data_IF_602161589919
#
_entry.id   IF_602161589919
#
_cell.length_a   1.000
_cell.length_b   1.000
_cell.length_c   1.000
_cell.angle_alpha   90.00
_cell.angle_beta   90.00
_cell.angle_gamma   90.00
#
_symmetry.space_group_name_H-M   'P 1'
#
loop_
_entity.id
_entity.type
_entity.pdbx_description
1 polymer ?
#
# COMPACT_ATOMS: atom_id res chain seq x y z
N UNK A 1 35.26 -8.61 -28.61
CA UNK A 1 34.13 -8.55 -27.66
C UNK A 1 33.16 -7.17 -27.75
N UNK A 2 32.96 -6.33 -28.74
CA UNK A 2 32.43 -5.41 -29.13
C UNK A 2 31.15 -5.56 -30.19
N UNK A 3 31.42 -6.89 -31.09
CA UNK A 3 30.48 -7.50 -31.71
C UNK A 3 29.18 -7.54 -30.67
N UNK A 4 29.63 -8.78 -29.81
CA UNK A 4 28.59 -9.18 -29.05
C UNK A 4 28.00 -8.21 -28.18
N UNK A 5 28.36 -7.21 -27.44
CA UNK A 5 28.09 -6.25 -26.88
C UNK A 5 27.09 -5.54 -27.58
N UNK A 6 27.59 -5.05 -29.09
CA UNK A 6 26.03 -4.63 -29.69
C UNK A 6 25.28 -5.66 -30.45
N UNK A 7 25.28 -6.67 -29.87
CA UNK A 7 23.86 -7.52 -30.46
C UNK A 7 23.29 -7.72 -28.91
N UNK A 8 23.79 -7.66 -27.80
CA UNK A 8 22.86 -7.50 -26.84
C UNK A 8 22.14 -6.45 -26.14
N UNK A 9 22.66 -5.02 -27.08
CA UNK A 9 22.63 -4.24 -26.56
C UNK A 9 21.11 -4.05 -27.73
N UNK A 10 21.48 -4.16 -28.97
CA UNK A 10 20.17 -4.24 -29.92
C UNK A 10 18.91 -5.14 -29.02
N UNK A 11 19.34 -6.30 -28.96
CA UNK A 11 18.00 -6.85 -28.44
C UNK A 11 17.51 -6.49 -26.92
N UNK A 12 18.31 -5.39 -26.24
CA UNK A 12 17.74 -4.92 -25.10
C UNK A 12 16.82 -4.24 -25.62
N UNK A 13 17.03 -2.69 -26.79
CA UNK A 13 16.27 -2.29 -27.52
C UNK A 13 15.19 -2.62 -27.59
N UNK A 14 14.80 -3.88 -28.33
CA UNK A 14 14.22 -4.92 -29.06
C UNK A 14 13.47 -4.80 -27.48
N UNK A 15 13.91 -5.20 -26.76
CA UNK A 15 13.20 -6.02 -25.13
C UNK A 15 12.05 -4.59 -24.55
N UNK A 16 12.88 -3.99 -24.53
CA UNK A 16 12.40 -2.24 -24.20
C UNK A 16 11.13 -1.93 -25.10
N UNK A 17 11.49 -1.99 -26.35
CA UNK A 17 10.38 -1.78 -27.19
C UNK A 17 8.99 -2.51 -27.15
N UNK A 18 9.40 -4.36 -27.05
CA UNK A 18 8.21 -5.27 -26.51
C UNK A 18 7.29 -4.82 -25.63
N UNK A 19 8.29 -4.20 -24.61
CA UNK A 19 7.38 -3.81 -23.36
C UNK A 19 6.50 -2.69 -22.95
N UNK A 20 7.08 -1.83 -24.33
CA UNK A 20 6.47 -0.40 -24.23
C UNK A 20 4.98 -0.63 -25.04
N UNK A 21 5.47 -1.79 -26.16
CA UNK A 21 4.06 -2.32 -26.76
C UNK A 21 2.95 -2.38 -25.65
N UNK A 22 3.58 -3.67 -24.95
CA UNK A 22 2.90 -4.94 -23.94
C UNK A 22 1.63 -3.66 -23.39
N UNK A 23 2.72 -2.69 -22.51
CA UNK A 23 1.83 -1.96 -22.00
C UNK A 23 0.74 -1.02 -22.52
N UNK A 24 0.93 -0.05 -24.05
CA UNK A 24 0.03 0.47 -24.38
C UNK A 24 -0.95 -0.45 -24.70
N UNK A 25 -1.11 -1.49 -25.19
CA UNK A 25 -1.76 -2.75 -25.38
C UNK A 25 -2.74 -3.25 -24.21
N UNK A 26 -1.85 -3.18 -23.30
CA UNK A 26 -2.56 -3.55 -21.49
C UNK A 26 -3.35 -2.65 -21.00
N UNK A 27 -3.21 -1.22 -21.71
CA UNK A 27 -4.05 -0.02 -21.29
C UNK A 27 -5.42 0.17 -22.04
N UNK A 28 -5.16 -0.13 -23.75
CA UNK A 28 -5.96 -0.20 -24.31
C UNK A 28 -7.15 -1.59 -23.99
N UNK A 29 -6.58 -3.03 -23.77
CA UNK A 29 -7.38 -3.80 -22.93
C UNK A 29 -8.29 -3.19 -21.81
N UNK A 30 -7.39 -2.75 -20.52
CA UNK A 30 -8.09 -1.75 -19.84
C UNK A 30 -8.76 -0.72 -19.80
N UNK A 31 -9.44 0.00 -20.93
CA UNK A 31 -9.52 1.24 -21.16
C UNK A 31 -11.33 -0.18 -21.80
N UNK A 32 -11.18 -0.65 -22.41
CA UNK A 32 -12.31 -1.80 -22.95
C UNK A 32 -13.10 -2.55 -21.97
N UNK A 33 -12.41 -2.94 -20.98
CA UNK A 33 -12.52 -3.68 -19.70
C UNK A 33 -13.68 -2.15 -18.97
N UNK A 34 -13.00 -1.33 -18.66
CA UNK A 34 -13.76 -0.33 -18.06
C UNK A 34 -15.36 -0.05 -18.64
N UNK A 35 -15.41 0.38 -20.32
CA UNK A 35 -16.37 0.41 -21.11
C UNK A 35 -17.44 -0.40 -20.49
N UNK A 36 -17.58 -1.39 -20.45
CA UNK A 36 -18.65 -2.25 -19.44
C UNK A 36 -19.19 -1.42 -18.15
N UNK A 37 -18.52 -0.82 -16.87
CA UNK A 37 -19.32 0.20 -16.19
C UNK A 37 -19.99 1.27 -16.24
N UNK A 38 -19.69 2.03 -17.35
CA UNK A 38 -20.14 3.39 -18.18
C UNK A 38 -21.70 3.09 -18.26
N UNK A 39 -21.93 2.14 -18.70
CA UNK A 39 -23.48 1.78 -19.16
C UNK A 39 -24.43 1.49 -17.47
N UNK A 40 -23.83 1.14 -16.83
CA UNK A 40 -23.99 0.75 -15.33
C UNK A 40 -24.56 1.69 -14.78
N UNK A 41 -23.68 2.65 -14.87
CA UNK A 41 -23.52 4.02 -14.02
C UNK A 41 -24.68 5.20 -13.96
N UNK A 42 -25.14 4.77 -16.08
CA UNK A 42 -26.61 5.86 -15.88
C UNK A 42 -27.83 4.91 -15.28
N UNK A 43 -27.77 3.74 -14.49
CA UNK A 43 -28.86 3.65 -13.91
C UNK A 43 -28.43 4.36 -12.04
N UNK A 44 -28.37 5.15 -12.93
CA UNK A 44 -29.12 6.84 -11.22
C UNK A 44 -30.43 5.63 -10.46
N UNK A 45 -29.68 4.86 -9.68
CA UNK A 45 -30.65 4.73 -8.23
C UNK A 45 -31.08 6.09 -7.38
N UNK A 46 -31.94 6.70 -7.66
CA UNK A 46 -32.35 8.11 -7.08
C UNK A 46 -32.71 7.69 -6.21
N UNK A 47 -32.56 7.46 -4.99
CA UNK A 47 -32.52 7.83 -3.42
C UNK A 47 -32.46 8.83 -2.90
N UNK A 48 -33.79 9.38 -3.13
CA UNK A 48 -34.19 10.85 -2.85
C UNK A 48 -34.46 10.39 -1.40
N UNK A 49 -33.54 9.91 -0.07
CA UNK A 49 -34.25 10.18 1.06
C UNK A 49 -34.40 11.53 1.94
N UNK A 50 -35.81 11.41 1.55
CA UNK A 50 -36.18 12.74 2.55
C UNK A 50 -35.79 12.43 3.63
N UNK A 51 -34.97 13.09 4.05
CA UNK A 51 -34.06 13.33 5.57
C UNK A 51 -35.99 14.14 6.44
N UNK A 52 -36.38 13.57 7.14
CA UNK A 52 -37.08 14.14 7.75
C UNK A 52 -36.24 15.69 8.70
N UNK A 53 -36.18 16.80 8.27
CA UNK A 53 -36.14 18.28 8.70
C UNK A 53 -36.94 18.29 10.19
N UNK A 54 -36.55 17.64 10.95
CA UNK A 54 -37.10 18.30 12.37
C UNK A 54 -37.13 19.79 12.17
N UNK A 55 -38.27 20.75 12.10
CA UNK A 55 -38.88 22.03 11.96
C UNK A 55 -38.24 22.51 13.71
N UNK A 56 -37.75 23.71 13.31
CA UNK A 56 -37.52 25.10 14.72
C UNK A 56 -38.22 26.22 13.50
N UNK A 57 -39.12 26.68 13.95
CA UNK A 57 -39.98 28.31 13.44
C UNK A 57 -39.57 28.76 11.84
N UNK A 58 -40.72 29.38 11.22
CA UNK A 58 -41.26 30.73 11.49
C UNK A 58 -42.45 30.28 10.38
N UNK A 59 -43.10 31.21 11.02
CA UNK A 59 -44.42 31.75 10.15
C UNK A 59 -44.59 32.47 8.83
N UNK A 60 -45.22 32.18 7.80
CA UNK A 60 -46.23 33.14 7.15
C UNK A 60 -47.38 32.34 6.06
N UNK A 61 -48.48 32.28 6.12
CA UNK A 61 -49.32 31.60 4.83
C UNK A 61 -49.37 32.61 3.69
N UNK A 62 -50.67 32.70 2.47
CA UNK A 62 -51.08 31.09 1.93
C UNK A 62 -50.56 31.22 0.86
N UNK A 63 -50.85 30.27 -0.06
CA UNK A 63 -51.60 30.27 -1.62
C UNK A 63 -50.84 29.94 -2.67
N UNK A 64 -50.65 28.88 -3.19
CA UNK A 64 -50.60 28.69 -4.51
C UNK A 64 -50.51 27.25 -4.63
N UNK A 65 -51.97 26.45 -5.78
CA UNK A 65 -51.83 25.38 -6.00
C UNK A 65 -51.13 24.75 -7.12
N UNK A 66 -50.24 24.15 -6.78
CA UNK A 66 -49.14 23.45 -7.80
C UNK A 66 -49.07 22.16 -7.81
N UNK A 67 -50.41 21.59 -9.13
CA UNK A 67 -50.17 19.89 -9.66
C UNK A 67 -48.74 19.65 -9.22
N UNK A 68 -48.41 18.66 -8.46
CA UNK A 68 -47.19 17.54 -8.67
C UNK A 68 -48.08 16.45 -9.63
N UNK A 69 -47.18 16.60 -10.75
CA UNK A 69 -47.28 15.71 -11.96
C UNK A 69 -46.58 14.48 -11.24
N UNK A 70 -47.31 13.44 -10.64
CA UNK A 70 -46.35 12.06 -10.66
C UNK A 70 -46.22 11.52 -11.71
N UNK A 71 -44.97 11.37 -12.72
CA UNK A 71 -44.88 10.74 -14.02
C UNK A 71 -43.53 11.08 -14.37
N UNK A 72 -42.64 10.41 -13.44
CA UNK A 72 -41.41 9.67 -14.18
C UNK A 72 -41.08 8.60 -13.76
N UNK A 73 -41.44 7.80 -14.71
CA UNK A 73 -41.37 6.35 -14.82
C UNK A 73 -39.76 6.48 -15.38
N UNK A 74 -38.78 6.58 -14.40
CA UNK A 74 -37.71 6.36 -15.15
C UNK A 74 -37.68 4.80 -15.75
N UNK A 75 -37.38 5.24 -17.14
CA UNK A 75 -37.22 3.93 -18.16
C UNK A 75 -36.04 3.49 -17.45
N UNK A 76 -35.43 2.45 -17.07
CA UNK A 76 -34.15 1.57 -16.76
C UNK A 76 -33.56 1.40 -18.46
N UNK A 77 -32.71 2.21 -18.82
CA UNK A 77 -32.05 1.78 -19.86
C UNK A 77 -31.14 0.65 -20.06
N UNK A 78 -32.10 -1.06 -20.08
CA UNK A 78 -31.36 -1.70 -19.64
C UNK A 78 -30.14 -1.90 -20.98
N UNK A 79 -28.47 -2.22 -20.56
CA UNK A 79 -27.80 -2.08 -21.65
C UNK A 79 -28.12 -3.37 -22.89
N UNK A 80 -28.11 -3.36 -23.44
CA UNK A 80 -28.79 -4.75 -25.18
C UNK A 80 -27.89 -5.18 -24.65
N UNK A 81 -28.47 -6.75 -23.93
CA UNK A 81 -27.68 -8.26 -24.39
C UNK A 81 -26.56 -7.72 -25.23
N UNK A 82 -27.59 -7.24 -26.52
CA UNK A 82 -26.37 -7.61 -27.44
C UNK A 82 -24.39 -6.36 -27.35
N UNK A 83 -24.63 -5.38 -26.66
CA UNK A 83 -24.12 -5.16 -26.64
C UNK A 83 -22.90 -5.55 -25.76
N UNK A 84 -23.14 -6.07 -24.38
CA UNK A 84 -22.08 -6.85 -23.59
C UNK A 84 -21.58 -7.99 -24.47
N UNK A 85 -22.39 -8.27 -25.05
CA UNK A 85 -21.83 -9.37 -26.44
C UNK A 85 -20.70 -8.93 -27.05
N UNK A 86 -20.95 -7.91 -27.58
CA UNK A 86 -20.07 -7.33 -28.30
C UNK A 86 -18.64 -6.86 -27.63
N UNK A 87 -18.84 -5.96 -26.55
CA UNK A 87 -17.89 -5.61 -25.62
C UNK A 87 -16.90 -7.13 -25.75
N UNK A 88 -17.46 -8.19 -25.49
CA UNK A 88 -16.87 -9.50 -24.99
C UNK A 88 -15.73 -10.21 -25.89
N UNK A 89 -16.46 -9.74 -27.25
CA UNK A 89 -15.91 -10.11 -28.62
C UNK A 89 -14.68 -9.44 -28.42
N UNK A 90 -15.02 -8.07 -28.87
CA UNK A 90 -13.69 -7.07 -28.89
C UNK A 90 -12.85 -7.74 -27.51
N UNK A 91 -12.99 -7.62 -26.13
CA UNK A 91 -12.18 -7.78 -25.32
C UNK A 91 -11.23 -8.92 -25.87
N UNK A 92 -11.76 -10.25 -25.67
CA UNK A 92 -11.50 -11.50 -26.49
C UNK A 92 -10.56 -11.29 -27.06
N UNK A 93 -10.70 -10.47 -28.66
CA UNK A 93 -9.73 -10.11 -29.53
C UNK A 93 -8.34 -9.86 -29.05
N UNK A 94 -8.55 -8.21 -28.03
CA UNK A 94 -7.42 -7.67 -27.62
C UNK A 94 -6.38 -8.50 -26.37
N UNK A 95 -7.42 -9.35 -26.04
CA UNK A 95 -6.78 -10.59 -25.19
C UNK A 95 -5.72 -11.04 -25.96
N UNK A 96 -6.38 -11.86 -26.93
CA UNK A 96 -5.68 -12.85 -27.33
C UNK A 96 -4.18 -12.00 -28.50
N UNK A 97 -4.41 -10.67 -28.87
CA UNK A 97 -3.34 -9.90 -29.75
C UNK A 97 -2.08 -9.57 -28.20
N UNK A 98 -2.82 -9.54 -26.92
CA UNK A 98 -1.74 -9.13 -25.98
C UNK A 98 -0.58 -10.53 -25.59
N UNK A 99 -1.41 -11.62 -25.43
CA UNK A 99 -1.11 -13.08 -25.67
C UNK A 99 -0.10 -12.79 -26.64
N UNK A 100 -0.17 -12.92 -27.94
CA UNK A 100 0.88 -13.15 -28.92
C UNK A 100 2.03 -12.41 -28.85
N UNK A 101 1.61 -10.72 -28.49
CA UNK A 101 3.02 -9.70 -28.07
C UNK A 101 3.86 -10.48 -27.25
N UNK A 102 3.12 -11.13 -25.96
CA UNK A 102 3.96 -11.23 -25.05
C UNK A 102 4.31 -12.62 -25.07
N UNK A 103 3.87 -13.58 -25.88
CA UNK A 103 4.82 -15.09 -26.19
C UNK A 103 5.96 -14.33 -26.93
N UNK A 104 5.80 -13.70 -27.96
CA UNK A 104 7.11 -12.93 -28.59
C UNK A 104 8.43 -12.39 -27.66
N UNK A 105 7.62 -11.77 -26.74
CA UNK A 105 8.37 -11.22 -26.05
C UNK A 105 9.12 -12.18 -24.95
N UNK A 106 9.09 -12.90 -24.43
CA UNK A 106 8.92 -14.44 -24.12
C UNK A 106 10.19 -15.30 -24.62
N UNK A 107 10.32 -15.48 -26.02
CA UNK A 107 10.98 -15.82 -27.21
C UNK A 107 11.93 -15.34 -27.47
N UNK A 108 12.12 -13.89 -27.62
CA UNK A 108 12.82 -12.83 -27.18
C UNK A 108 13.71 -13.03 -25.80
N UNK A 109 12.85 -12.99 -25.14
CA UNK A 109 13.89 -13.49 -23.95
C UNK A 109 14.71 -14.68 -23.99
N UNK A 110 14.89 -15.27 -24.03
CA UNK A 110 15.39 -16.71 -24.44
C UNK A 110 16.56 -16.50 -24.88
N UNK A 111 16.19 -15.43 -26.42
CA UNK A 111 17.74 -15.46 -27.08
C UNK A 111 18.30 -14.76 -26.33
N UNK A 112 17.73 -13.42 -25.83
CA UNK A 112 18.56 -12.71 -24.76
C UNK A 112 19.63 -13.66 -23.36
N UNK A 113 18.87 -14.63 -23.13
CA UNK A 113 18.91 -15.65 -22.12
C UNK A 113 20.19 -16.32 -22.73
N UNK A 114 20.71 -16.86 -23.92
CA UNK A 114 21.48 -17.32 -24.84
C UNK A 114 22.55 -16.99 -24.65
N UNK A 115 22.62 -15.68 -25.21
CA UNK A 115 23.82 -14.03 -25.68
C UNK A 115 24.15 -13.81 -24.12
N UNK A 116 23.16 -13.79 -23.08
CA UNK A 116 23.82 -13.40 -22.04
C UNK A 116 24.41 -14.19 -21.09
N UNK A 117 24.69 -16.05 -21.42
CA UNK A 117 25.19 -16.80 -21.09
C UNK A 117 26.52 -16.67 -21.66
N UNK A 118 26.62 -16.38 -22.90
CA UNK A 118 28.02 -16.31 -23.89
C UNK A 118 29.07 -15.31 -23.19
N UNK A 119 28.62 -14.32 -22.45
CA UNK A 119 29.44 -12.99 -22.27
C UNK A 119 29.83 -13.65 -20.72
N UNK A 120 30.92 -12.99 -20.24
CA UNK A 120 31.65 -13.08 -18.99
C UNK A 120 30.40 -12.56 -17.86
N UNK A 121 30.69 -13.29 -16.90
CA UNK A 121 29.87 -13.48 -15.75
C UNK A 121 29.58 -12.32 -14.66
N UNK A 122 30.53 -11.08 -15.19
CA UNK A 122 30.96 -9.84 -14.18
C UNK A 122 29.86 -8.40 -14.29
N UNK A 123 29.32 -8.75 -16.00
CA UNK A 123 28.31 -7.59 -16.39
C UNK A 123 27.08 -7.73 -16.06
N UNK A 124 26.75 -6.06 -16.17
CA UNK A 124 24.65 -5.94 -15.83
C UNK A 124 23.86 -6.77 -16.41
N UNK A 125 24.35 -7.51 -17.65
CA UNK A 125 23.63 -8.30 -18.43
C UNK A 125 22.92 -9.47 -17.54
N UNK A 126 23.14 -10.23 -17.04
CA UNK A 126 22.23 -10.89 -15.87
C UNK A 126 21.32 -10.28 -15.01
N UNK A 127 21.63 -8.89 -14.45
CA UNK A 127 20.92 -8.54 -13.70
C UNK A 127 19.44 -7.91 -14.39
N UNK A 128 20.31 -7.51 -16.13
CA UNK A 128 18.47 -6.92 -16.63
C UNK A 128 18.20 -8.07 -17.19
N UNK A 129 18.77 -9.29 -17.39
CA UNK A 129 18.12 -10.61 -17.58
C UNK A 129 16.87 -11.24 -16.74
N UNK A 130 17.19 -10.90 -15.55
CA UNK A 130 16.42 -11.41 -13.88
C UNK A 130 15.48 -10.18 -14.12
N UNK A 131 15.74 -9.10 -14.15
CA UNK A 131 14.31 -8.44 -14.71
C UNK A 131 13.20 -8.05 -15.51
N UNK A 132 13.90 -8.66 -16.63
CA UNK A 132 13.01 -8.64 -17.51
C UNK A 132 12.47 -10.12 -17.68
N UNK A 133 12.88 -11.14 -17.12
CA UNK A 133 11.85 -12.63 -16.41
C UNK A 133 10.81 -11.93 -15.42
N UNK A 134 11.07 -11.28 -14.58
CA UNK A 134 10.30 -10.52 -13.16
C UNK A 134 9.16 -9.56 -14.01
N UNK A 135 9.56 -8.43 -14.74
CA UNK A 135 8.95 -8.52 -16.08
C UNK A 135 7.51 -8.96 -16.46
N UNK A 136 8.18 -10.38 -17.36
CA UNK A 136 7.19 -10.99 -17.83
C UNK A 136 6.38 -11.71 -17.35
N UNK A 137 7.09 -11.76 -16.12
CA UNK A 137 5.35 -13.01 -15.18
C UNK A 137 5.15 -11.91 -14.45
N UNK A 138 4.89 -10.68 -14.20
CA UNK A 138 4.36 -9.70 -13.98
C UNK A 138 3.53 -9.28 -14.98
N UNK A 139 3.66 -8.73 -16.54
CA UNK A 139 2.78 -8.69 -17.54
C UNK A 139 1.44 -9.45 -17.64
N UNK A 140 2.28 -10.98 -17.86
CA UNK A 140 1.37 -12.13 -17.39
C UNK A 140 0.20 -12.45 -16.36
N UNK A 141 0.97 -12.15 -15.41
CA UNK A 141 -0.32 -12.07 -13.75
C UNK A 141 -1.52 -10.34 -13.79
N UNK A 142 -0.59 -9.44 -14.76
CA UNK A 142 -1.30 -8.40 -15.13
C UNK A 142 -2.54 -8.49 -16.16
N UNK A 143 -2.49 -9.54 -16.90
CA UNK A 143 -3.53 -9.94 -18.07
C UNK A 143 -4.37 -10.84 -17.12
N UNK A 144 -4.09 -11.92 -16.05
CA UNK A 144 -5.18 -12.72 -15.94
C UNK A 144 -5.55 -11.86 -15.12
N UNK A 145 -5.62 -10.99 -14.28
CA UNK A 145 -6.23 -9.98 -13.22
C UNK A 145 -7.08 -9.21 -13.85
N UNK A 146 -6.81 -8.32 -15.09
CA UNK A 146 -7.59 -7.86 -16.06
C UNK A 146 -8.95 -8.58 -16.48
N UNK A 147 -8.31 -10.11 -17.13
CA UNK A 147 -9.51 -11.25 -17.53
C UNK A 147 -10.47 -11.59 -16.83
N UNK A 148 -9.69 -11.88 -15.05
CA UNK A 148 -10.65 -11.96 -14.10
C UNK A 148 -11.53 -10.96 -13.93
N UNK A 149 -11.08 -9.35 -13.47
CA UNK A 149 -11.97 -8.49 -13.41
C UNK A 149 -13.23 -8.10 -14.51
N UNK A 150 -12.41 -8.40 -15.79
CA UNK A 150 -13.82 -8.50 -16.22
C UNK A 150 -15.03 -9.44 -17.15
N UNK A 151 -14.19 -10.20 -16.62
CA UNK A 151 -15.07 -11.54 -16.34
C UNK A 151 -16.06 -11.43 -15.02
N UNK A 152 -16.01 -10.98 -14.10
CA UNK A 152 -16.44 -10.50 -13.00
C UNK A 152 -17.67 -9.61 -13.26
N UNK A 153 -17.16 -8.36 -14.18
CA UNK A 153 -17.85 -7.22 -14.77
C UNK A 153 -19.53 -7.64 -15.68
N UNK A 154 -19.14 -8.77 -16.80
CA UNK A 154 -19.93 -9.45 -16.80
C UNK A 154 -21.03 -10.40 -16.64
N UNK A 155 -20.42 -10.85 -15.63
CA UNK A 155 -21.23 -11.59 -15.10
C UNK A 155 -22.00 -10.62 -13.62
N UNK A 156 -21.81 -9.57 -13.14
CA UNK A 156 -22.61 -8.72 -12.95
C UNK A 156 -23.46 -8.08 -13.47
N UNK A 157 -23.28 -7.93 -14.69
CA UNK A 157 -24.16 -7.11 -16.00
C UNK A 157 -25.03 -8.36 -16.14
N UNK A 158 -24.91 -9.07 -16.36
CA UNK A 158 -25.90 -10.59 -16.33
C UNK A 158 -26.90 -10.81 -15.57
N UNK A 159 -26.47 -10.96 -14.12
CA UNK A 159 -27.05 -11.03 -12.83
C UNK A 159 -27.92 -9.88 -12.98
N UNK A 160 -27.66 -8.59 -12.66
CA UNK A 160 -28.27 -6.87 -12.66
C UNK A 160 -29.90 -7.21 -12.83
N UNK A 161 -29.95 -7.89 -14.37
CA UNK A 161 -31.56 -7.47 -14.89
C UNK A 161 -32.20 -8.74 -13.99
N UNK A 162 -31.97 -9.88 -13.59
CA UNK A 162 -32.55 -11.17 -12.48
C UNK A 162 -33.00 -10.19 -10.89
N UNK A 163 -31.73 -9.55 -10.63
CA UNK A 163 -31.71 -9.29 -9.03
C UNK A 163 -32.79 -8.13 -9.21
N UNK A 164 -33.05 -7.43 -10.36
CA UNK A 164 -33.86 -6.09 -10.48
C UNK A 164 -35.67 -6.52 -10.64
N UNK A 165 -35.43 -7.68 -11.23
CA UNK A 165 -37.20 -8.17 -10.98
C UNK A 165 -37.25 -8.95 -9.78
N UNK A 166 -36.46 -9.56 -8.98
CA UNK A 166 -36.36 -10.16 -7.73
C UNK A 166 -36.54 -9.02 -7.00
N UNK A 167 -35.89 -7.74 -6.75
CA UNK A 167 -35.84 -6.87 -5.99
C UNK A 167 -37.18 -5.98 -6.12
N UNK A 168 -38.09 -5.74 -6.87
CA UNK A 168 -39.55 -5.35 -7.00
C UNK A 168 -40.41 -6.02 -6.30
N UNK A 169 -39.89 -7.00 -6.45
CA UNK A 169 -41.05 -7.98 -5.71
C UNK A 169 -40.22 -8.12 -3.56
N UNK A 170 -39.15 -7.98 -3.75
CA UNK A 170 -38.65 -8.09 -2.84
C UNK A 170 -38.99 -6.32 -2.12
N UNK A 171 -38.99 -5.40 -2.66
CA UNK A 171 -39.30 -4.35 -1.97
C UNK A 171 -40.56 -3.45 -1.21
N UNK A 172 -41.83 -4.50 -0.81
CA UNK A 172 -42.24 -4.39 0.08
C UNK A 172 -41.83 -5.12 1.36
N UNK A 173 -40.84 -6.42 1.29
CA UNK A 173 -40.32 -6.67 2.40
C UNK A 173 -38.66 -6.13 2.77
N UNK A 174 -38.51 -4.86 1.88
CA UNK A 174 -37.03 -4.47 2.33
C UNK A 174 -37.13 -3.45 3.99
N UNK A 175 -38.38 -3.39 3.96
CA UNK A 175 -38.81 -2.05 4.86
C UNK A 175 -38.22 -3.02 6.18
N UNK A 176 -38.88 -3.78 6.19
CA UNK A 176 -38.67 -4.69 7.87
C UNK A 176 -37.77 -5.50 7.80
N UNK A 177 -36.81 -5.82 6.53
CA UNK A 177 -35.24 -6.23 6.33
C UNK A 177 -34.46 -5.44 6.67
N UNK A 178 -34.65 -4.17 6.49
CA UNK A 178 -34.26 -2.82 6.30
C UNK A 178 -33.83 -2.42 8.07
N UNK A 179 -34.79 -2.67 8.90
CA UNK A 179 -35.14 -2.41 9.94
C UNK A 179 -33.86 -3.66 10.94
N UNK A 180 -34.20 -4.54 10.56
CA UNK A 180 -33.83 -5.90 11.11
C UNK A 180 -31.82 -5.91 11.23
N UNK A 181 -31.59 -5.53 9.52
CA UNK A 181 -30.30 -4.94 9.32
C UNK A 181 -29.63 -3.67 10.36
N UNK A 182 -30.56 -2.73 10.35
CA UNK A 182 -29.88 -1.78 11.05
C UNK A 182 -29.68 -2.09 12.96
N UNK A 183 -30.68 -2.80 13.59
CA UNK A 183 -31.03 -3.58 14.84
C UNK A 183 -29.25 -4.38 14.64
N UNK A 184 -29.08 -5.14 13.44
CA UNK A 184 -27.96 -6.01 13.70
C UNK A 184 -26.63 -5.24 13.72
N UNK A 185 -26.73 -4.03 12.91
CA UNK A 185 -25.79 -3.61 12.85
C UNK A 185 -25.21 -2.15 13.84
N UNK A 186 -25.91 -2.02 14.64
CA UNK A 186 -25.64 -1.44 15.78
C UNK A 186 -25.79 -2.68 16.85
N UNK A 187 -26.18 -3.87 17.32
CA UNK A 187 -25.57 -4.97 18.10
C UNK A 187 -24.02 -4.88 17.83
N UNK A 188 -23.92 -4.84 16.60
CA UNK A 188 -22.38 -4.63 16.18
C UNK A 188 -21.41 -3.96 16.12
N UNK A 189 -21.98 -2.87 16.68
CA UNK A 189 -20.97 -1.56 16.79
C UNK A 189 -21.41 -1.54 18.35
N UNK A 190 -22.28 -1.85 19.28
CA UNK A 190 -22.26 -2.10 20.25
C UNK A 190 -21.37 -3.08 21.14
N UNK A 191 -20.85 -3.93 20.43
CA UNK A 191 -20.02 -5.33 20.60
C UNK A 191 -18.44 -4.43 20.47
N UNK A 192 -18.45 -4.06 18.92
CA UNK A 192 -17.25 -3.27 18.87
C UNK A 192 -16.77 -1.93 19.71
N UNK A 193 -17.97 -1.31 20.46
CA UNK A 193 -17.27 -0.09 20.91
C UNK A 193 -17.33 -0.85 22.33
N UNK A 194 -17.72 -1.79 23.20
CA UNK A 194 -17.02 -2.82 24.35
C UNK A 194 -15.90 -3.61 24.17
N UNK A 195 -15.32 -3.68 22.93
CA UNK A 195 -14.40 -4.16 22.56
C UNK A 195 -13.18 -2.80 22.89
N UNK A 196 -13.39 -2.22 22.66
CA UNK A 196 -12.48 -0.89 22.37
C UNK A 196 -12.46 0.18 23.90
N UNK A 197 -13.81 -0.33 24.59
CA UNK A 197 -13.64 -0.13 25.69
C UNK A 197 -12.69 -1.08 26.76
N UNK A 198 -12.98 -2.24 26.66
CA UNK A 198 -12.21 -3.10 27.42
C UNK A 198 -10.17 -2.79 26.59
N UNK A 199 -10.05 -2.99 25.82
CA UNK A 199 -8.97 -2.20 25.46
C UNK A 199 -7.98 -1.27 25.80
N UNK A 200 -9.27 0.27 26.08
CA UNK A 200 -8.76 0.90 26.32
C UNK A 200 -8.64 1.31 28.63
N UNK A 201 -9.85 -0.15 29.19
CA UNK A 201 -8.99 0.16 30.24
C UNK A 201 -8.07 -0.56 30.41
N UNK A 202 -7.45 -1.77 29.70
CA UNK A 202 -6.37 -2.15 29.39
C UNK A 202 -4.80 -1.44 29.35
N UNK A 203 -4.94 -0.54 28.08
CA UNK A 203 -4.16 0.29 27.63
C UNK A 203 -3.49 1.11 29.17
N UNK A 204 -4.74 2.11 30.32
CA UNK A 204 -4.65 2.96 30.96
C UNK A 204 -4.15 1.98 32.27
N UNK A 205 -4.27 0.61 32.53
CA UNK A 205 -3.63 -0.55 33.54
C UNK A 205 -2.22 -0.46 32.74
N UNK A 206 -1.82 -1.21 32.01
CA UNK A 206 -0.11 -0.97 31.22
C UNK A 206 0.14 0.21 31.57
N UNK A 207 -0.36 1.53 31.34
CA UNK A 207 0.64 2.46 31.28
C UNK A 207 0.87 3.14 32.65
N UNK A 208 0.23 2.79 33.63
CA UNK A 208 -0.23 2.76 35.25
C UNK A 208 1.40 1.70 35.70
N UNK A 209 1.03 0.61 35.17
CA UNK A 209 2.07 -0.34 35.29
C UNK A 209 3.53 0.26 34.82
N UNK A 210 3.85 0.66 33.95
CA UNK A 210 4.86 1.30 33.02
C UNK A 210 5.14 2.40 33.75
N UNK A 211 4.61 3.47 34.60
CA UNK A 211 4.81 4.47 35.19
C UNK A 211 5.14 4.16 36.67
N UNK A 212 4.86 3.02 36.93
CA UNK A 212 5.92 2.60 37.85
C UNK A 212 6.75 1.95 37.82
N UNK A 213 7.07 0.65 37.00
CA UNK A 213 8.35 0.61 36.41
C UNK A 213 9.31 1.72 36.46
N UNK A 214 8.87 2.59 35.57
CA UNK A 214 10.01 4.13 35.49
C UNK A 214 10.28 4.71 37.00
N UNK A 215 8.92 4.47 38.00
CA UNK A 215 9.51 4.95 39.02
C UNK A 215 10.51 4.20 39.66
N UNK A 216 10.66 2.95 39.36
CA UNK A 216 11.65 2.23 39.83
C UNK A 216 13.00 2.26 39.26
N UNK A 217 12.88 2.54 38.10
CA UNK A 217 14.18 3.01 37.34
C UNK A 217 14.75 3.77 38.06
N UNK A 218 14.36 5.26 37.62
CA UNK A 218 14.74 6.30 38.45
C UNK A 218 15.18 6.48 39.79
N UNK A 219 14.75 4.91 40.73
CA UNK A 219 15.35 5.30 41.72
C UNK A 219 16.46 4.52 41.76
N UNK A 220 16.76 3.36 41.01
CA UNK A 220 17.97 2.84 40.75
C UNK A 220 18.85 4.21 40.17
N UNK A 221 18.54 4.80 39.35
CA UNK A 221 19.26 5.51 38.48
C UNK A 221 19.83 6.49 39.51
N UNK A 222 19.11 7.21 40.35
CA UNK A 222 19.56 7.86 42.03
C UNK A 222 20.31 7.15 42.70
N UNK A 223 20.54 6.25 43.02
CA UNK A 223 21.23 4.94 43.65
C UNK A 223 22.22 4.85 42.87
N UNK A 224 22.10 4.60 41.48
CA UNK A 224 23.88 4.78 40.53
C UNK A 224 24.22 6.26 41.00
N UNK A 225 23.49 7.29 40.71
CA UNK A 225 24.19 8.39 41.09
C UNK A 225 24.47 8.57 42.06
N UNK A 226 24.35 8.54 43.41
CA UNK A 226 24.69 8.16 44.43
C UNK A 226 26.54 7.43 44.50
N UNK A 227 26.57 6.39 44.43
CA UNK A 227 27.84 5.50 43.98
C UNK A 227 28.70 6.22 42.62
N UNK A 228 28.61 7.42 41.49
CA UNK A 228 29.30 8.44 41.01
C UNK A 228 30.39 8.46 41.50
N UNK A 229 30.09 9.40 42.59
CA UNK A 229 31.33 10.14 43.41
C UNK A 229 32.11 9.25 43.74
N UNK A 230 31.71 8.17 44.22
CA UNK A 230 32.56 7.49 44.59
C UNK A 230 33.76 6.53 44.04
N UNK A 231 33.53 6.44 42.73
CA UNK A 231 34.22 5.72 41.82
C UNK A 231 35.06 6.80 41.56
N UNK A 232 34.54 8.29 41.27
CA UNK A 232 35.80 9.58 40.86
C UNK A 232 36.82 9.52 41.64
N UNK A 233 36.35 9.18 42.77
CA UNK A 233 37.49 9.44 43.79
C UNK A 233 38.40 8.31 43.94
N UNK A 234 38.05 7.00 43.79
CA UNK A 234 38.98 5.81 43.48
C UNK A 234 39.79 6.33 42.21
N UNK A 235 39.44 6.98 41.66
CA UNK A 235 39.92 7.16 39.89
C UNK A 235 41.02 8.80 40.28
N UNK A 236 40.26 9.21 41.17
CA UNK A 236 41.00 10.28 41.13
C UNK A 236 42.24 10.42 42.00
N UNK A 237 42.10 9.15 42.99
CA UNK A 237 42.91 8.08 44.31
C UNK A 237 44.52 8.07 43.50
N UNK A 238 44.04 6.72 42.05
CA UNK A 238 44.82 6.67 41.33
C UNK A 238 45.93 7.54 40.31
N UNK A 239 44.71 8.74 39.81
CA UNK A 239 45.38 9.67 39.42
C UNK A 239 46.73 10.56 39.66
N UNK A 240 46.17 10.86 40.97
CA UNK A 240 47.42 11.32 41.90
C UNK A 240 48.05 10.71 42.42
N UNK A 241 48.32 9.32 42.48
CA UNK A 241 49.42 8.68 42.67
C UNK A 241 50.00 8.71 41.52
N UNK A 242 49.95 8.55 40.32
CA UNK A 242 50.87 8.26 39.20
C UNK A 242 51.25 9.82 38.88
N UNK A 243 50.59 10.92 39.14
CA UNK A 243 51.20 11.81 38.91
C UNK A 243 52.72 12.58 40.22
N UNK A 244 52.57 11.79 41.07
CA UNK A 244 53.80 12.00 42.24
C UNK A 244 54.88 11.08 41.76
N UNK A 245 54.37 10.19 41.41
CA UNK A 245 55.61 8.99 41.03
C UNK A 245 56.38 9.96 39.46
N UNK A 246 55.77 10.09 38.66
CA UNK A 246 56.07 11.30 37.35
C UNK A 246 56.85 12.08 37.75
N UNK A 247 56.39 12.91 39.31
CA UNK A 247 57.06 14.65 39.26
C UNK A 247 58.25 13.90 40.05
N UNK A 248 58.79 12.92 40.47
CA UNK A 248 59.69 12.25 41.41
C UNK A 248 60.68 11.92 40.27
N UNK A 249 60.48 11.26 39.45
CA UNK A 249 60.89 10.43 38.27
C UNK A 249 61.85 11.64 37.45
N UNK A 250 60.79 12.83 37.05
CA UNK A 250 61.00 13.92 36.08
C UNK A 250 62.31 15.07 37.17
N UNK A 251 61.92 15.04 38.14
CA UNK A 251 62.44 16.31 39.18
C UNK A 251 64.27 15.45 39.43
N UNK A 252 64.19 13.78 39.64
CA UNK A 252 65.93 13.44 39.43
C UNK A 252 66.41 13.46 38.25
N UNK A 253 65.52 13.27 37.00
CA UNK A 253 66.59 13.64 35.72
C UNK A 253 66.62 14.61 35.87
N UNK A 254 65.92 15.64 35.26
CA UNK A 254 66.10 17.34 35.38
C UNK A 254 67.32 17.55 36.64
N UNK A 255 67.58 17.16 37.72
CA UNK A 255 68.84 17.72 38.61
C UNK A 255 69.77 16.79 38.01
N UNK A 256 69.87 15.62 37.72
CA UNK A 256 71.32 14.86 37.29
C UNK A 256 71.40 15.45 35.99
N UNK A 257 70.96 15.69 35.06
CA UNK A 257 71.32 16.73 33.54
C UNK A 257 71.60 17.95 34.17
N UNK A 258 70.80 18.21 35.10
CA UNK A 258 71.76 20.39 35.67
C UNK A 258 72.95 19.97 36.10
N UNK A 259 72.97 19.07 37.12
CA UNK A 259 74.51 18.53 37.68
C UNK A 259 75.76 18.43 36.21
N UNK A 260 75.27 17.63 35.47
CA UNK A 260 76.07 17.23 34.04
C UNK A 260 76.21 18.49 33.54
N UNK A 261 75.45 19.60 33.57
CA UNK A 261 75.71 20.53 32.54
C UNK A 261 76.70 21.26 33.06
N UNK A 262 76.06 21.52 34.32
CA UNK A 262 77.61 22.28 35.67
C UNK A 262 78.73 21.73 35.57
N UNK A 263 79.08 20.81 35.68
CA UNK A 263 80.74 19.77 35.58
C UNK A 263 81.30 19.69 34.20
N UNK A 264 80.66 20.04 33.27
CA UNK A 264 81.05 19.71 31.70
C UNK A 264 81.56 21.46 31.50
N UNK A 265 81.13 22.67 32.48
CA UNK A 265 81.09 23.68 31.57
C UNK A 265 81.87 24.21 32.75
#
# INVERSE_FOLDING_TARGET
MDSKQRIWDSLRNDARQADNLIERKLAALEDIARRVDDETSGVSFGAKGTAPTTGFNQYNNPSSSSSTTFGNTAVVHFPSESHVRSVQREFEHSQSEVEVVLQRFETLLETMAETARELPLESAAMTHMERFQQLAVEKRRTLFRVAADFKRRCERVELLPNISRELDVHREDVGTQLLLKEQESLRHTQRMLNNIIDRGEQAHLQLREQRDTFSSVSDRLLEITQRVPFVKNVLNRIDSRRRREAVIVGALIGLCMTIFVLFLF
#
